data_IF_603998021637
#
_entry.id   IF_603998021637
#
_cell.length_a   1.000
_cell.length_b   1.000
_cell.length_c   1.000
_cell.angle_alpha   90.00
_cell.angle_beta   90.00
_cell.angle_gamma   90.00
#
_symmetry.space_group_name_H-M   'P 1'
#
loop_
_entity.id
_entity.type
_entity.pdbx_description
1 polymer ?
#
# COMPACT_ATOMS: atom_id res chain seq x y z
N UNK A 1 -8.33 37.70 23.75
CA UNK A 1 -6.85 37.37 22.59
C UNK A 1 -7.14 36.33 22.15
N UNK A 2 -7.46 36.07 21.05
CA UNK A 2 -7.13 34.97 19.70
C UNK A 2 -6.74 34.51 19.42
N UNK A 3 -5.68 33.38 19.61
CA UNK A 3 -4.37 32.82 18.55
C UNK A 3 -5.14 32.23 17.62
N UNK A 4 -5.69 32.38 16.51
CA UNK A 4 -5.56 31.67 15.43
C UNK A 4 -4.51 31.37 15.20
N UNK A 5 -4.52 29.99 15.23
CA UNK A 5 -3.26 29.00 14.86
C UNK A 5 -3.40 28.77 13.14
N UNK A 6 -3.14 29.12 12.70
CA UNK A 6 -3.45 29.27 11.14
C UNK A 6 -1.72 28.22 10.97
N UNK A 7 -2.13 26.52 10.98
CA UNK A 7 -1.23 25.58 10.40
C UNK A 7 -1.60 25.91 8.66
N UNK A 8 -0.37 26.32 8.37
CA UNK A 8 -0.05 26.23 6.80
C UNK A 8 -0.16 25.05 6.20
N UNK A 9 -0.95 24.52 5.61
CA UNK A 9 -0.47 23.34 4.76
C UNK A 9 0.33 23.44 4.19
N UNK A 10 0.97 22.42 4.05
CA UNK A 10 2.23 21.87 3.11
C UNK A 10 1.45 22.14 2.05
N UNK A 11 2.17 22.88 1.28
CA UNK A 11 1.99 22.65 -0.16
C UNK A 11 2.74 21.88 -0.96
N UNK A 12 2.32 20.64 -1.41
CA UNK A 12 2.94 18.67 -1.20
C UNK A 12 3.01 19.37 -2.71
N UNK A 13 3.95 19.16 -3.77
CA UNK A 13 4.30 19.08 -4.90
C UNK A 13 3.30 18.41 -5.67
N UNK A 14 2.38 19.36 -6.79
CA UNK A 14 1.64 18.14 -7.09
C UNK A 14 2.46 17.69 -8.21
N UNK A 15 2.46 16.25 -8.05
CA UNK A 15 2.99 15.41 -9.47
C UNK A 15 1.92 15.20 -10.84
N UNK A 16 2.69 15.21 -11.50
CA UNK A 16 1.36 14.62 -12.98
C UNK A 16 2.74 13.69 -13.39
N UNK A 17 2.83 12.71 -13.34
CA UNK A 17 3.05 11.69 -14.59
C UNK A 17 2.76 11.67 -15.58
N UNK A 18 3.64 11.16 -16.65
CA UNK A 18 3.30 11.04 -18.04
C UNK A 18 2.66 9.88 -18.19
N UNK A 19 1.27 9.82 -18.63
CA UNK A 19 0.71 8.98 -18.79
C UNK A 19 1.23 7.28 -20.06
N UNK A 20 2.01 6.40 -19.83
CA UNK A 20 2.48 5.86 -20.91
C UNK A 20 1.91 4.67 -21.25
N UNK A 21 1.97 3.96 -21.88
CA UNK A 21 1.32 2.29 -22.36
C UNK A 21 1.60 1.29 -21.49
N UNK A 22 0.93 0.75 -21.10
CA UNK A 22 1.26 -0.09 -19.81
C UNK A 22 2.46 -1.11 -20.34
N UNK A 23 2.76 -1.37 -21.80
CA UNK A 23 4.09 -2.11 -22.11
C UNK A 23 4.97 -1.13 -21.44
N UNK A 24 5.42 -0.26 -21.68
CA UNK A 24 6.06 0.51 -21.70
C UNK A 24 6.00 1.01 -19.68
N UNK A 25 5.72 0.57 -19.20
CA UNK A 25 5.20 0.80 -18.15
C UNK A 25 5.92 -0.38 -17.08
N UNK A 26 5.66 -1.85 -18.10
CA UNK A 26 6.49 -3.02 -17.12
C UNK A 26 7.84 -2.65 -17.94
N UNK A 27 8.37 -2.62 -19.13
CA UNK A 27 9.33 -2.04 -19.48
C UNK A 27 10.55 -1.65 -18.51
N UNK A 28 10.24 -0.59 -18.26
CA UNK A 28 10.30 0.34 -17.08
C UNK A 28 10.87 -0.08 -15.78
N UNK A 29 9.69 -0.83 -15.25
CA UNK A 29 10.09 -1.92 -13.88
C UNK A 29 10.44 -2.67 -14.09
N UNK A 30 10.86 -3.70 -15.28
CA UNK A 30 11.94 -4.72 -15.45
C UNK A 30 13.30 -3.66 -15.56
N UNK A 31 13.67 -3.16 -16.49
CA UNK A 31 15.28 -2.12 -16.08
C UNK A 31 15.17 -2.11 -14.92
N UNK A 32 14.16 -1.28 -14.14
CA UNK A 32 14.39 -0.92 -12.55
C UNK A 32 15.43 -2.29 -11.78
N UNK A 33 14.58 -3.21 -12.04
CA UNK A 33 14.72 -4.90 -11.37
C UNK A 33 15.93 -5.54 -11.87
N UNK A 34 16.91 -5.01 -13.05
CA UNK A 34 17.80 -5.68 -13.31
C UNK A 34 18.90 -4.96 -13.13
N UNK A 35 18.87 -3.82 -12.57
CA UNK A 35 20.10 -3.46 -11.76
C UNK A 35 20.00 -3.22 -9.79
N UNK A 36 20.38 -2.50 -9.17
CA UNK A 36 20.48 -2.13 -8.32
C UNK A 36 19.14 -1.59 -7.89
N UNK A 37 18.01 -2.17 -7.09
CA UNK A 37 17.25 -1.35 -6.99
C UNK A 37 16.99 -0.53 -5.54
N UNK A 38 16.90 0.95 -5.50
CA UNK A 38 17.08 1.79 -4.87
C UNK A 38 15.78 2.47 -4.53
N UNK A 39 15.32 2.80 -3.14
CA UNK A 39 13.76 3.47 -2.90
C UNK A 39 13.87 4.56 -3.79
N UNK A 40 14.89 5.51 -4.05
CA UNK A 40 14.64 6.39 -5.07
C UNK A 40 14.24 6.29 -6.41
N UNK A 41 15.39 5.34 -7.21
CA UNK A 41 15.10 5.18 -8.47
C UNK A 41 13.35 4.61 -8.65
N UNK A 42 13.00 3.90 -7.82
CA UNK A 42 11.24 3.39 -7.98
C UNK A 42 10.42 4.68 -7.59
N UNK A 43 10.95 5.27 -6.69
CA UNK A 43 10.20 6.74 -6.56
C UNK A 43 10.32 7.16 -7.68
N UNK A 44 11.23 8.11 -8.17
CA UNK A 44 11.66 8.56 -9.62
C UNK A 44 10.61 7.79 -10.57
N UNK A 45 10.83 6.93 -10.92
CA UNK A 45 10.23 6.42 -11.83
C UNK A 45 8.51 6.50 -11.38
N UNK A 46 7.85 6.24 -10.44
CA UNK A 46 6.52 6.35 -10.11
C UNK A 46 6.38 7.76 -10.17
N UNK A 47 7.06 8.91 -9.83
CA UNK A 47 6.63 10.24 -10.08
C UNK A 47 6.44 10.66 -11.56
N UNK A 48 7.12 9.97 -12.60
CA UNK A 48 7.61 10.46 -13.98
C UNK A 48 6.62 10.17 -14.63
N UNK A 49 6.38 8.09 -14.44
CA UNK A 49 5.23 7.80 -15.45
C UNK A 49 3.68 7.22 -14.18
N UNK A 50 3.25 6.87 -15.13
CA UNK A 50 2.08 6.26 -14.72
C UNK A 50 1.18 5.71 -15.98
N UNK A 51 0.25 4.29 -15.64
CA UNK A 51 -0.29 3.67 -16.77
C UNK A 51 -1.51 4.38 -17.39
N UNK A 52 -1.52 4.66 -18.74
CA UNK A 52 -2.81 5.06 -19.16
C UNK A 52 -3.91 4.46 -18.89
N UNK A 53 -4.48 5.71 -18.81
CA UNK A 53 -6.12 4.52 -18.04
C UNK A 53 -6.92 3.52 -18.98
N UNK A 54 -6.92 3.77 -20.71
CA UNK A 54 -7.36 3.19 -21.35
C UNK A 54 -6.84 1.38 -21.26
N UNK A 55 -5.83 1.31 -20.88
CA UNK A 55 -4.70 0.46 -20.87
C UNK A 55 -4.84 0.06 -18.95
N UNK A 56 -5.66 0.28 -18.45
CA UNK A 56 -5.97 0.13 -17.13
C UNK A 56 -6.87 -1.29 -16.53
N UNK A 57 -8.41 -0.77 -17.60
CA UNK A 57 -9.39 -1.77 -17.95
C UNK A 57 -8.99 -3.17 -17.78
N UNK A 58 -8.33 -3.44 -18.83
CA UNK A 58 -7.79 -5.06 -18.65
C UNK A 58 -7.24 -5.42 -17.04
N UNK A 59 -6.93 -4.74 -16.26
CA UNK A 59 -6.55 -5.31 -14.93
C UNK A 59 -7.20 -4.82 -13.57
N UNK A 60 -8.61 -4.16 -14.27
CA UNK A 60 -9.56 -3.72 -12.83
C UNK A 60 -10.31 -4.82 -12.87
N UNK A 61 -10.25 -5.72 -12.03
CA UNK A 61 -10.88 -7.07 -11.88
C UNK A 61 -12.24 -5.92 -9.87
N UNK A 62 -13.35 -5.96 -10.17
CA UNK A 62 -14.12 -5.85 -8.78
C UNK A 62 -14.72 -6.52 -7.96
N UNK A 63 -14.30 -6.71 -6.74
CA UNK A 63 -15.48 -7.64 -5.93
C UNK A 63 -16.05 -6.45 -5.34
N UNK A 64 -17.47 -7.20 -4.78
CA UNK A 64 -18.18 -5.94 -4.09
C UNK A 64 -17.92 -5.79 -2.63
N UNK A 65 -17.25 -6.71 -1.88
CA UNK A 65 -16.72 -6.94 -0.31
C UNK A 65 -15.52 -6.63 -0.26
N UNK A 66 -14.23 -6.60 -0.92
CA UNK A 66 -13.47 -6.27 -0.84
C UNK A 66 -12.53 -5.51 -1.74
N UNK A 67 -11.29 -4.98 -1.72
CA UNK A 67 -10.12 -4.84 -2.56
C UNK A 67 -9.79 -6.28 -3.25
N UNK A 68 -9.56 -5.47 -4.65
CA UNK A 68 -8.92 -6.59 -5.33
C UNK A 68 -7.37 -6.60 -5.67
N UNK A 69 -6.45 -7.47 -5.63
CA UNK A 69 -5.29 -7.47 -6.10
C UNK A 69 -4.77 -7.95 -7.58
N UNK A 70 -4.21 -7.10 -8.35
CA UNK A 70 -4.72 -7.23 -9.91
C UNK A 70 -3.16 -6.93 -10.40
N UNK A 71 -2.61 -8.45 -11.15
CA UNK A 71 -1.20 -8.39 -11.27
C UNK A 71 -0.64 -7.45 -12.05
N UNK A 72 -0.01 -6.95 -12.83
CA UNK A 72 0.46 -5.99 -13.47
C UNK A 72 1.57 -6.54 -14.76
N UNK A 73 2.90 -6.77 -13.34
CA UNK A 73 3.89 -7.78 -13.63
C UNK A 73 4.68 -7.85 -12.51
N UNK A 74 5.39 -9.14 -12.60
CA UNK A 74 6.37 -9.49 -11.17
C UNK A 74 7.28 -10.46 -12.07
N UNK A 75 8.23 -10.12 -11.34
CA UNK A 75 9.29 -11.01 -11.18
C UNK A 75 10.27 -11.29 -9.46
N UNK A 76 11.33 -12.17 -9.37
CA UNK A 76 11.78 -12.38 -8.10
C UNK A 76 12.13 -11.03 -7.37
N UNK A 77 12.54 -9.63 -8.33
CA UNK A 77 12.47 -8.27 -7.51
C UNK A 77 11.87 -7.66 -7.41
N UNK A 78 10.79 -7.54 -7.96
CA UNK A 78 9.77 -6.83 -8.02
C UNK A 78 8.49 -7.00 -8.47
N UNK A 79 7.30 -6.51 -8.01
CA UNK A 79 5.97 -6.35 -8.16
C UNK A 79 5.28 -5.44 -8.40
N UNK A 80 4.48 -5.50 -9.90
CA UNK A 80 3.77 -4.08 -9.75
C UNK A 80 1.84 -4.94 -9.94
N UNK A 81 1.39 -3.93 -9.58
CA UNK A 81 -0.21 -4.13 -9.26
C UNK A 81 -0.86 -3.01 -9.73
N UNK A 82 -2.36 -3.09 -9.54
CA UNK A 82 -3.65 -2.42 -9.81
C UNK A 82 -4.30 -3.13 -8.71
N UNK A 83 -4.53 -2.09 -8.12
CA UNK A 83 -5.73 -2.80 -6.72
C UNK A 83 -7.06 -1.86 -6.92
N UNK A 84 -8.53 -2.51 -6.98
CA UNK A 84 -9.01 -1.79 -7.01
C UNK A 84 -9.92 -2.10 -5.97
N UNK A 85 -10.68 -1.04 -5.27
CA UNK A 85 -11.57 -0.50 -4.03
C UNK A 85 -12.50 -0.08 -4.42
N UNK A 86 -13.72 -1.18 -4.11
CA UNK A 86 -14.84 -0.86 -4.20
C UNK A 86 -15.22 0.03 -2.93
N UNK A 87 -16.10 0.59 -2.74
CA UNK A 87 -17.33 1.75 -1.46
C UNK A 87 -17.08 0.96 -0.68
N UNK A 88 -16.65 0.99 0.66
CA UNK A 88 -16.31 1.20 1.71
C UNK A 88 -15.31 0.24 2.16
N UNK A 89 -14.87 -0.37 0.83
CA UNK A 89 -13.52 -1.01 1.11
C UNK A 89 -12.42 -0.54 2.04
N UNK A 90 -12.23 -1.65 3.06
CA UNK A 90 -11.51 -1.79 4.21
C UNK A 90 -9.88 -2.90 4.69
N UNK A 91 -9.00 -2.39 4.50
CA UNK A 91 -7.73 -3.45 4.51
C UNK A 91 -7.51 -3.64 6.37
N UNK A 92 -7.73 -4.56 6.65
CA UNK A 92 -7.26 -4.89 8.23
C UNK A 92 -5.65 -4.20 8.09
N UNK A 93 -5.44 -4.08 9.16
CA UNK A 93 -3.86 -3.31 10.11
C UNK A 93 -2.66 -4.48 9.50
N UNK A 94 -1.99 -4.32 9.05
CA UNK A 94 -0.99 -5.58 8.07
C UNK A 94 0.16 -4.90 7.72
N UNK A 95 0.95 -5.60 8.03
CA UNK A 95 2.31 -5.39 7.68
C UNK A 95 2.97 -5.69 6.02
N UNK A 96 4.35 -5.20 5.67
CA UNK A 96 4.58 -5.32 3.96
C UNK A 96 5.99 -6.65 4.25
N UNK A 97 6.00 -7.09 5.19
CA UNK A 97 6.74 -8.59 5.29
C UNK A 97 8.36 -7.60 5.24
N UNK A 98 8.78 -6.27 5.90
CA UNK A 98 9.74 -5.82 5.68
C UNK A 98 10.12 -5.62 4.24
N UNK A 99 9.45 -5.60 3.32
CA UNK A 99 9.77 -5.04 1.78
C UNK A 99 8.96 -3.30 2.13
N UNK A 100 10.28 -2.66 0.66
CA UNK A 100 10.01 -1.68 0.08
C UNK A 100 8.32 -1.41 -0.84
N UNK A 101 7.84 -0.18 -0.26
CA UNK A 101 6.19 -0.36 -1.26
C UNK A 101 6.06 0.93 -1.77
N UNK A 102 5.65 1.32 -2.58
CA UNK A 102 5.19 2.53 -3.45
C UNK A 102 3.43 2.35 -3.66
N UNK A 103 2.69 2.92 -3.57
CA UNK A 103 1.33 3.80 -4.00
C UNK A 103 1.54 4.47 -4.69
N UNK A 104 0.62 4.67 -5.72
CA UNK A 104 -0.22 6.06 -6.40
C UNK A 104 -1.54 5.78 -6.51
N UNK A 105 -2.11 6.93 -6.83
CA UNK A 105 -3.60 6.93 -7.17
C UNK A 105 -3.93 7.29 -8.63
N UNK A 106 -4.54 6.42 -8.79
CA UNK A 106 -5.25 6.48 -10.89
C UNK A 106 -6.81 7.29 -10.40
N UNK A 107 -7.44 6.85 -9.54
CA UNK A 107 -8.65 7.21 -9.80
C UNK A 107 -9.33 6.92 -8.02
N UNK A 108 -10.31 8.18 -7.80
CA UNK A 108 -10.80 8.26 -6.44
C UNK A 108 -10.17 8.66 -5.82
N UNK A 109 -9.85 8.05 -4.18
CA UNK A 109 -9.63 8.46 -3.24
C UNK A 109 -8.81 7.71 -2.01
N UNK A 110 -8.47 7.30 -1.03
CA UNK A 110 -8.17 6.41 -0.01
C UNK A 110 -7.50 7.44 1.11
N UNK A 111 -8.03 7.04 2.39
CA UNK A 111 -7.28 6.72 3.90
C UNK A 111 -6.18 5.67 3.90
N UNK A 112 -5.30 6.49 4.27
CA UNK A 112 -4.26 5.42 5.16
C UNK A 112 -3.90 6.19 6.09
N UNK A 113 -4.26 4.94 6.94
CA UNK A 113 -3.71 5.14 8.93
C UNK A 113 -2.70 4.41 9.06
N UNK A 114 -1.82 4.96 9.09
CA UNK A 114 -0.04 4.84 9.88
C UNK A 114 -0.45 4.34 11.16
N UNK A 115 0.15 3.17 11.53
CA UNK A 115 0.56 2.36 13.10
C UNK A 115 1.86 2.12 13.42
N UNK A 116 2.07 1.98 14.64
CA UNK A 116 3.58 1.25 15.56
C UNK A 116 3.04 0.79 16.04
N UNK A 117 3.55 -0.49 15.93
CA UNK A 117 3.15 -1.42 16.94
C UNK A 117 4.36 -0.77 18.37
N UNK A 118 4.08 -0.84 19.61
CA UNK A 118 4.90 -0.47 20.63
C UNK A 118 4.62 -1.87 21.77
N UNK A 119 4.08 -3.07 22.07
CA UNK A 119 4.37 -4.04 22.17
C UNK A 119 3.30 -4.86 22.22
N UNK A 120 3.60 -6.45 22.91
CA UNK A 120 2.57 -7.60 23.02
C UNK A 120 2.91 -8.32 23.97
N UNK A 121 2.41 -8.96 24.59
CA UNK A 121 2.56 -10.28 25.78
C UNK A 121 3.69 -11.28 25.46
N UNK A 122 4.19 -11.02 24.07
CA UNK A 122 5.45 -11.79 23.77
C UNK A 122 6.46 -11.49 23.44
N UNK A 123 6.85 -10.71 24.04
CA UNK A 123 7.99 -9.72 23.87
C UNK A 123 9.56 -10.15 23.52
N UNK A 124 9.88 -11.04 23.54
CA UNK A 124 10.48 -12.45 22.06
C UNK A 124 10.05 -12.00 20.76
N UNK A 125 9.05 -11.63 20.52
CA UNK A 125 8.81 -11.15 18.71
C UNK A 125 8.58 -9.92 19.04
N UNK A 126 8.86 -9.00 19.62
CA UNK A 126 8.46 -7.44 19.40
C UNK A 126 9.89 -6.72 18.57
N UNK A 127 11.16 -8.01 18.33
CA UNK A 127 12.18 -7.03 17.40
C UNK A 127 12.55 -7.70 16.37
N UNK A 128 11.85 -8.20 16.28
CA UNK A 128 12.28 -8.96 14.58
C UNK A 128 11.44 -8.53 13.44
N UNK A 129 11.69 -7.72 13.18
CA UNK A 129 10.77 -7.20 11.78
C UNK A 129 10.46 -8.32 10.70
N UNK A 130 9.02 -8.60 10.32
CA UNK A 130 8.81 -9.81 9.49
C UNK A 130 8.38 -10.93 10.33
N UNK A 131 8.81 -11.11 11.55
CA UNK A 131 8.30 -12.58 12.40
C UNK A 131 6.65 -12.43 13.02
N UNK A 132 6.01 -13.09 12.71
CA UNK A 132 4.46 -13.53 13.37
C UNK A 132 4.57 -12.90 14.35
N UNK A 133 3.37 -12.30 15.70
CA UNK A 133 3.15 -12.51 16.86
C UNK A 133 2.48 -13.83 16.35
N UNK A 134 3.58 -14.80 16.64
CA UNK A 134 2.78 -16.47 16.42
C UNK A 134 1.97 -16.42 17.77
N UNK A 135 0.94 -17.41 17.31
CA UNK A 135 -0.22 -18.05 17.88
C UNK A 135 0.06 -17.73 19.64
N UNK A 136 -1.14 -17.48 20.33
CA UNK A 136 -0.96 -16.62 21.43
C UNK A 136 -0.55 -15.76 21.92
N UNK A 137 -0.53 -14.39 20.94
CA UNK A 137 -0.14 -12.81 21.68
C UNK A 137 -1.69 -12.24 21.72
N UNK A 138 -2.42 -12.29 22.94
CA UNK A 138 -3.41 -12.30 23.55
C UNK A 138 -3.33 -10.68 23.86
N UNK A 139 -2.31 -9.85 23.60
CA UNK A 139 -2.54 -8.21 23.76
C UNK A 139 -1.53 -7.84 22.86
N UNK A 140 -2.07 -7.00 22.18
CA UNK A 140 -1.08 -6.09 20.69
C UNK A 140 -1.33 -4.84 21.14
N UNK A 141 -0.41 -3.87 21.55
CA UNK A 141 -0.41 -2.49 21.67
C UNK A 141 0.18 -1.69 20.61
N UNK A 142 -0.80 -1.00 19.90
CA UNK A 142 -0.56 -0.09 18.89
C UNK A 142 -1.08 1.35 19.30
N UNK A 143 -0.14 2.19 18.67
CA UNK A 143 -0.13 3.46 18.27
C UNK A 143 -0.51 4.16 16.75
N UNK A 144 -1.36 4.65 17.22
CA UNK A 144 -1.65 5.27 15.73
C UNK A 144 -0.88 6.81 15.49
N UNK A 145 -0.30 6.87 14.28
CA UNK A 145 1.10 7.64 13.96
C UNK A 145 0.09 8.92 13.49
N UNK A 146 -0.67 8.68 12.94
CA UNK A 146 -1.61 9.69 11.89
C UNK A 146 -2.06 9.25 10.67
N UNK A 147 -3.12 9.92 9.95
CA UNK A 147 -3.90 9.81 8.69
C UNK A 147 -3.78 10.33 7.71
N UNK A 148 -3.63 9.90 6.44
CA UNK A 148 -3.14 10.22 5.29
C UNK A 148 -4.15 10.46 4.48
N UNK A 149 -4.49 11.57 3.78
CA UNK A 149 -5.58 11.43 2.08
C UNK A 149 -4.69 10.89 0.86
N UNK A 150 -4.94 10.17 0.22
CA UNK A 150 -4.20 10.13 -0.39
C UNK A 150 -5.01 10.18 -2.48
N UNK A 151 -4.79 10.76 -2.78
CA UNK A 151 -5.34 11.22 -4.01
C UNK A 151 -4.38 11.20 -5.53
N UNK A 152 -5.18 11.28 -6.61
CA UNK A 152 -4.34 11.29 -7.84
C UNK A 152 -3.59 12.56 -7.66
N UNK A 153 -2.23 12.80 -8.43
CA UNK A 153 -1.76 13.55 -8.23
C UNK A 153 -1.27 14.18 -6.70
N UNK A 154 -1.59 13.35 -6.05
CA UNK A 154 -0.98 14.08 -4.97
C UNK A 154 0.90 13.32 -4.75
N UNK A 155 1.23 13.17 -3.71
CA UNK A 155 2.74 12.92 -3.23
C UNK A 155 2.34 10.89 -3.10
N UNK A 156 3.62 10.58 -3.74
CA UNK A 156 3.81 8.93 -3.19
C UNK A 156 3.68 8.55 -2.11
N UNK A 157 2.22 7.61 -1.42
CA UNK A 157 2.38 7.40 -0.19
C UNK A 157 3.69 5.87 -0.43
N UNK A 158 4.04 6.16 0.68
CA UNK A 158 5.59 5.21 0.83
C UNK A 158 5.45 3.85 1.78
N UNK A 159 5.66 2.76 1.63
CA UNK A 159 6.04 1.80 2.97
C UNK A 159 7.76 1.72 3.11
N UNK A 160 8.35 1.70 4.25
CA UNK A 160 9.56 1.34 4.13
C UNK A 160 9.46 -0.08 5.11
N UNK A 161 10.97 -0.48 5.04
CA UNK A 161 11.57 -2.01 5.17
C UNK A 161 10.90 -2.16 7.02
N UNK A 162 11.24 -1.54 7.49
CA UNK A 162 11.16 -1.57 8.87
C UNK A 162 9.91 -0.97 10.43
N UNK A 163 8.98 -0.59 9.95
CA UNK A 163 8.18 -0.52 10.90
C UNK A 163 6.35 -0.15 10.07
N UNK A 164 6.33 0.10 8.75
CA UNK A 164 5.50 0.46 8.38
C UNK A 164 3.73 -0.50 8.74
N UNK A 165 3.23 -0.56 9.59
CA UNK A 165 1.78 -1.39 9.67
C UNK A 165 0.77 -0.06 9.51
N UNK A 166 -0.09 -0.53 8.69
CA UNK A 166 -1.23 0.56 8.29
C UNK A 166 -2.46 -0.43 7.86
N UNK A 167 -3.58 0.69 7.90
CA UNK A 167 -4.95 0.27 7.13
C UNK A 167 -5.24 1.41 6.16
N UNK A 168 -5.42 0.99 4.98
CA UNK A 168 -6.43 1.89 4.14
C UNK A 168 -7.64 0.98 3.94
N UNK A 169 -8.23 2.54 3.72
CA UNK A 169 -9.78 2.83 3.80
C UNK A 169 -10.57 3.33 2.40
N UNK A 170 -11.50 2.78 1.94
CA UNK A 170 -12.22 3.29 0.43
C UNK A 170 -13.65 4.00 1.77
N UNK A 171 -13.50 5.37 2.05
CA UNK A 171 -14.69 5.61 2.80
C UNK A 171 -15.75 5.24 2.10
N UNK A 172 -17.26 5.23 2.94
CA UNK A 172 -18.49 4.43 2.04
C UNK A 172 -19.22 5.24 1.99
N UNK A 173 -18.88 6.86 2.93
CA UNK A 173 -19.52 8.12 2.62
C UNK A 173 -18.94 8.75 1.32
N UNK A 174 -17.77 8.26 0.77
CA UNK A 174 -17.49 8.93 -0.34
C UNK A 174 -18.36 8.41 -1.77
N UNK A 175 -18.64 7.43 -1.62
CA UNK A 175 -19.89 6.62 -2.56
C UNK A 175 -19.33 6.66 -4.24
N UNK A 176 -17.71 6.62 -4.04
CA UNK A 176 -17.10 7.03 -4.89
C UNK A 176 -15.67 5.39 -5.03
N UNK A 177 -15.72 4.24 -5.96
CA UNK A 177 -14.84 3.41 -6.11
C UNK A 177 -13.11 3.90 -6.37
N UNK A 178 -12.28 3.93 -6.07
CA UNK A 178 -10.87 3.90 -6.07
C UNK A 178 -9.83 3.06 -6.84
N UNK A 179 -8.90 3.43 -7.47
CA UNK A 179 -7.62 2.82 -8.25
C UNK A 179 -6.67 3.02 -8.10
N UNK A 180 -5.90 2.29 -7.41
CA UNK A 180 -4.29 2.56 -7.21
C UNK A 180 -3.20 1.92 -7.55
N UNK A 181 -2.24 2.04 -8.09
CA UNK A 181 -1.02 1.19 -8.33
C UNK A 181 -0.14 1.09 -7.08
N UNK A 182 0.16 -0.06 -7.06
CA UNK A 182 1.10 -0.70 -5.79
C UNK A 182 2.44 -1.20 -6.18
N UNK A 183 3.25 -0.58 -5.82
CA UNK A 183 4.96 -1.32 -6.56
C UNK A 183 5.73 -1.91 -5.49
N UNK A 184 6.23 -3.41 -5.01
CA UNK A 184 7.21 -3.80 -3.65
C UNK A 184 8.06 -4.08 -4.48
N UNK A 185 9.04 -4.06 -3.55
CA UNK A 185 10.41 -4.60 -3.87
C UNK A 185 11.03 -5.34 -2.62
N UNK A 186 10.83 -6.49 -2.72
CA UNK A 186 10.49 -7.54 -3.29
C UNK A 186 8.99 -7.78 -3.62
N UNK A 187 8.77 -8.98 -4.33
CA UNK A 187 7.26 -9.53 -4.40
C UNK A 187 6.90 -10.05 -2.84
N UNK A 188 5.13 -9.66 -2.50
CA UNK A 188 4.69 -9.81 -0.94
C UNK A 188 3.65 -11.01 -1.23
N UNK A 189 4.37 -12.42 -1.09
CA UNK A 189 2.96 -13.40 -0.97
C UNK A 189 2.65 -13.56 0.15
N UNK A 190 2.79 -12.68 1.38
CA UNK A 190 2.07 -12.98 2.75
C UNK A 190 2.22 -11.72 3.59
N UNK A 191 1.47 -11.58 4.39
CA UNK A 191 1.94 -10.26 5.32
C UNK A 191 1.18 -10.88 6.90
N UNK A 192 1.59 -9.97 7.58
CA UNK A 192 1.12 -9.96 9.44
C UNK A 192 -0.03 -9.02 9.22
N UNK A 193 -1.32 -9.30 9.60
CA UNK A 193 -2.04 -9.73 10.05
C UNK A 193 -2.61 -9.00 11.62
N UNK A 194 -2.93 -7.87 12.06
CA UNK A 194 -3.56 -7.71 13.18
C UNK A 194 -5.13 -6.91 13.50
N UNK A 195 -5.55 -8.33 14.55
CA UNK A 195 -6.63 -8.21 14.93
C UNK A 195 -6.59 -7.87 16.17
N UNK A 196 -6.88 -6.06 16.38
CA UNK A 196 -6.84 -5.70 17.67
C UNK A 196 -7.46 -6.11 18.66
N UNK A 197 -8.85 -6.30 18.33
CA UNK A 197 -10.53 -6.43 18.98
C UNK A 197 -10.09 -7.82 19.60
N UNK A 198 -9.92 -8.41 18.49
CA UNK A 198 -9.60 -10.06 18.89
C UNK A 198 -8.27 -10.53 19.80
N UNK A 199 -6.93 -9.43 19.56
CA UNK A 199 -5.78 -9.62 20.70
C UNK A 199 -4.70 -10.67 20.07
N UNK A 200 -5.15 -10.63 18.46
CA UNK A 200 -4.28 -11.46 17.83
C UNK A 200 -4.07 -10.97 16.26
N UNK A 201 -2.54 -11.44 16.24
CA UNK A 201 -2.16 -11.62 15.08
C UNK A 201 -2.04 -12.70 14.25
N UNK A 202 -1.73 -12.85 13.01
CA UNK A 202 -1.76 -14.25 11.93
C UNK A 202 -1.12 -13.62 10.24
N UNK A 203 -0.39 -14.64 10.07
CA UNK A 203 -0.14 -14.77 8.59
C UNK A 203 -1.27 -14.82 7.84
N UNK A 204 -1.28 -14.27 6.95
CA UNK A 204 -2.38 -14.14 5.87
C UNK A 204 -1.36 -14.16 4.11
N UNK A 205 -1.59 -15.44 3.59
CA UNK A 205 -1.28 -15.39 2.30
C UNK A 205 -1.68 -14.61 1.31
N UNK A 206 -1.41 -14.27 0.04
CA UNK A 206 -1.77 -13.11 -0.81
C UNK A 206 -1.98 -13.40 -2.16
N UNK A 207 -2.64 -13.61 -3.03
CA UNK A 207 -2.78 -14.16 -4.42
C UNK A 207 -3.30 -12.43 -5.12
N UNK A 208 -3.37 -13.06 -6.19
CA UNK A 208 -3.74 -11.98 -7.14
C UNK A 208 -5.16 -12.57 -7.61
N UNK A 209 -6.46 -11.33 -7.39
CA UNK A 209 -7.45 -12.03 -8.40
C UNK A 209 -7.74 -12.01 -9.68
N UNK A 210 -6.55 -11.45 -10.25
CA UNK A 210 -6.60 -11.46 -12.07
C UNK A 210 -5.63 -12.51 -12.58
N UNK A 211 -5.05 -14.01 -11.55
CA UNK A 211 -4.72 -15.22 -12.08
C UNK A 211 -5.85 -16.54 -11.65
N UNK A 212 -5.47 -17.23 -12.36
CA UNK A 212 -6.58 -18.64 -12.25
C UNK A 212 -5.73 -19.12 -10.76
N UNK A 213 -6.74 -19.60 -10.13
CA UNK A 213 -6.80 -19.77 -8.39
C UNK A 213 -5.73 -21.56 -8.69
#
# INVERSE_FOLDING_TARGET
MDLHNTTAAATHPIYSPTPVPVEQFIDGIRELSAGLITKQKIYDFLATYEIRSEDLERYKMWLPDRHTRNKVFRNDMIEAMVICWPIGAITPLHTHNGQLGWMTMLEGKLIVENYKQLGCNRPENQQVVGIDCLAGATRIEMQNLGTELVVPGGPLNTVDKTQTIHRIKNLEEWNERAVSVHVYSKPIDSCVVFDIEGGRCFRRDLKYDNEPA
#
